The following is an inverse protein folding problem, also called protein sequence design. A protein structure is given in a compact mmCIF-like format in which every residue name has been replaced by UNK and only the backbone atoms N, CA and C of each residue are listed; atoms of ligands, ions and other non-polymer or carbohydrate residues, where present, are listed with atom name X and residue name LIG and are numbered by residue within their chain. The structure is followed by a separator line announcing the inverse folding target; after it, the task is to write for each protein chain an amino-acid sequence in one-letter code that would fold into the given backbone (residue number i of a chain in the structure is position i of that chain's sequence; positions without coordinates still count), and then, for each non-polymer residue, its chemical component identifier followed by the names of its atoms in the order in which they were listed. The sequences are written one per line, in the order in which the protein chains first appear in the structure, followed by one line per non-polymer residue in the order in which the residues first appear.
data_IF_260049459493
#
_entry.id   IF_260049459493
#
_cell.length_a   1.000
_cell.length_b   1.000
_cell.length_c   1.000
_cell.angle_alpha   90.00
_cell.angle_beta   90.00
_cell.angle_gamma   90.00
#
_symmetry.space_group_name_H-M   'P 1'
#
loop_
_entity.id
_entity.type
_entity.pdbx_description
1 polymer ?
#
# COMPACT_ATOMS: atom_id res chain seq x y z
N UNK A 1 47.56 -2.27 -40.25
CA UNK A 1 46.99 -2.10 -39.17
C UNK A 1 47.04 -0.60 -38.70
N UNK A 2 45.53 -0.34 -38.29
CA UNK A 2 45.76 0.91 -37.43
C UNK A 2 44.03 1.19 -37.65
N UNK A 3 43.06 0.74 -36.75
CA UNK A 3 41.79 1.42 -36.40
C UNK A 3 42.44 2.21 -35.40
N UNK A 4 42.02 3.70 -35.51
CA UNK A 4 41.58 4.32 -34.58
C UNK A 4 40.62 5.18 -34.91
N UNK A 5 39.90 5.19 -33.89
CA UNK A 5 38.82 6.65 -33.36
C UNK A 5 37.73 7.19 -34.15
N UNK A 6 36.58 6.79 -33.77
CA UNK A 6 35.11 7.54 -33.98
C UNK A 6 34.47 6.91 -33.81
N UNK A 7 34.41 6.48 -31.81
CA UNK A 7 33.07 6.50 -31.01
C UNK A 7 33.29 6.90 -29.88
N UNK A 8 33.28 8.96 -29.92
CA UNK A 8 33.12 10.09 -28.80
C UNK A 8 32.74 11.01 -28.81
N UNK A 9 31.77 11.24 -29.65
CA UNK A 9 30.71 12.51 -30.17
C UNK A 9 28.87 12.16 -30.19
N UNK A 10 28.27 10.69 -30.37
CA UNK A 10 27.52 10.58 -30.17
C UNK A 10 26.68 10.02 -28.81
N UNK A 11 27.35 9.97 -27.81
CA UNK A 11 26.92 9.58 -26.13
C UNK A 11 26.89 10.47 -25.47
N UNK A 12 27.29 11.40 -25.74
CA UNK A 12 27.76 12.76 -24.76
C UNK A 12 25.93 13.90 -25.03
N UNK A 13 25.82 13.96 -26.14
CA UNK A 13 24.61 14.53 -26.68
C UNK A 13 23.74 13.97 -26.27
N UNK A 14 23.24 12.42 -25.99
CA UNK A 14 22.18 12.06 -25.19
C UNK A 14 22.21 11.49 -24.28
N UNK A 15 23.21 12.13 -23.16
CA UNK A 15 23.28 12.11 -21.77
C UNK A 15 22.85 13.10 -21.29
N UNK A 16 23.66 14.41 -22.29
CA UNK A 16 23.09 16.03 -21.98
C UNK A 16 21.57 16.12 -22.37
N UNK A 17 20.99 15.58 -23.19
CA UNK A 17 19.77 15.39 -23.52
C UNK A 17 18.90 14.75 -22.06
N UNK A 18 19.30 13.91 -21.91
CA UNK A 18 18.47 12.77 -20.78
C UNK A 18 18.37 13.51 -19.52
N UNK A 19 19.79 14.08 -19.40
CA UNK A 19 19.92 15.23 -18.10
C UNK A 19 19.31 16.02 -18.47
N UNK A 20 18.69 17.17 -19.26
CA UNK A 20 18.06 17.83 -19.46
C UNK A 20 16.31 17.63 -19.75
N UNK A 21 15.99 16.36 -20.52
CA UNK A 21 14.61 15.73 -19.78
C UNK A 21 14.50 15.62 -18.96
N UNK A 22 15.61 14.66 -18.06
CA UNK A 22 15.76 14.78 -16.35
C UNK A 22 15.34 16.35 -16.18
N UNK A 23 15.59 17.18 -16.13
CA UNK A 23 15.51 19.00 -15.63
C UNK A 23 14.47 19.52 -15.62
N UNK A 24 13.98 19.46 -17.04
CA UNK A 24 12.65 19.99 -17.00
C UNK A 24 10.88 19.20 -16.41
N UNK A 25 11.21 17.89 -15.72
CA UNK A 25 10.21 17.48 -15.03
C UNK A 25 9.94 17.58 -13.51
N UNK A 26 11.27 18.82 -13.10
CA UNK A 26 11.06 19.13 -11.67
C UNK A 26 10.52 19.95 -10.75
N UNK A 27 9.61 20.61 -11.25
CA UNK A 27 9.22 21.86 -11.38
C UNK A 27 7.24 21.99 -10.51
N UNK A 28 7.14 20.82 -10.89
CA UNK A 28 5.33 20.91 -10.24
C UNK A 28 4.75 19.38 -9.17
N UNK A 29 5.60 18.85 -8.70
CA UNK A 29 5.21 17.47 -7.78
C UNK A 29 5.51 16.25 -8.73
N UNK A 30 6.93 15.82 -7.92
CA UNK A 30 7.63 14.51 -8.10
C UNK A 30 6.40 13.34 -7.63
N UNK A 31 5.85 12.75 -8.27
CA UNK A 31 5.15 11.64 -7.47
C UNK A 31 5.34 10.62 -7.07
N UNK A 32 5.19 11.10 -5.89
CA UNK A 32 5.51 9.95 -4.40
C UNK A 32 6.03 8.80 -4.53
N UNK A 33 5.15 8.33 -5.28
CA UNK A 33 4.42 6.77 -5.53
C UNK A 33 5.86 6.39 -6.63
N UNK A 34 6.23 7.32 -7.81
CA UNK A 34 7.93 7.34 -8.40
C UNK A 34 8.55 6.61 -7.75
N UNK A 35 8.89 7.97 -6.66
CA UNK A 35 10.17 7.99 -5.60
C UNK A 35 10.30 6.91 -5.07
N UNK A 36 9.84 6.27 -5.00
CA UNK A 36 9.40 4.75 -3.62
C UNK A 36 9.00 3.84 -4.23
N UNK A 37 8.85 3.66 -5.73
CA UNK A 37 8.54 2.57 -6.38
C UNK A 37 10.33 1.34 -6.55
N UNK A 38 11.08 1.89 -6.36
CA UNK A 38 12.73 1.16 -6.50
C UNK A 38 12.89 0.62 -4.78
N UNK A 39 12.29 0.56 -4.41
CA UNK A 39 12.50 0.44 -3.06
C UNK A 39 12.41 -1.44 -2.64
N UNK A 40 13.49 -1.93 -2.05
CA UNK A 40 14.20 -3.03 -2.18
C UNK A 40 15.05 -3.62 -3.66
N UNK A 41 14.57 -2.40 -4.58
CA UNK A 41 15.35 -3.27 -5.72
C UNK A 41 16.84 -1.87 -5.60
N UNK A 42 16.73 -0.79 -5.19
CA UNK A 42 17.47 -0.18 -5.02
C UNK A 42 17.38 0.90 -3.79
N UNK A 43 18.88 1.37 -3.36
CA UNK A 43 19.13 2.17 -2.41
C UNK A 43 18.28 3.50 -2.34
N UNK A 44 17.50 3.46 -1.68
CA UNK A 44 16.91 4.90 -1.75
C UNK A 44 17.60 6.36 -1.20
N UNK A 45 17.94 7.60 -1.64
CA UNK A 45 18.25 8.21 -1.05
C UNK A 45 18.18 8.91 0.41
N UNK A 46 19.38 9.55 0.87
CA UNK A 46 18.96 9.47 2.81
C UNK A 46 17.84 10.56 2.70
N UNK A 47 17.94 11.45 1.74
CA UNK A 47 16.75 12.55 1.80
C UNK A 47 15.72 11.79 2.14
N UNK A 48 15.49 10.87 0.99
CA UNK A 48 13.65 9.45 1.14
C UNK A 48 14.08 9.09 2.17
N UNK A 49 14.86 8.31 2.43
CA UNK A 49 14.92 7.68 3.62
C UNK A 49 14.36 8.70 5.25
N UNK A 50 14.90 9.59 5.18
CA UNK A 50 14.92 10.36 6.49
C UNK A 50 12.86 10.90 6.05
N UNK A 51 12.73 10.85 5.17
CA UNK A 51 10.98 11.75 5.17
C UNK A 51 10.46 10.11 5.06
N UNK A 52 10.80 9.13 4.79
CA UNK A 52 9.82 7.70 5.29
C UNK A 52 9.83 7.31 7.02
N UNK A 53 11.48 7.82 7.65
CA UNK A 53 11.21 7.93 9.37
C UNK A 53 9.87 8.87 9.94
N UNK A 54 10.74 10.30 8.85
CA UNK A 54 9.27 11.41 9.66
C UNK A 54 8.23 11.31 9.67
N UNK A 55 7.48 10.54 8.43
CA UNK A 55 6.52 10.47 8.26
C UNK A 55 5.39 9.26 9.07
N UNK A 56 6.70 8.24 9.22
CA UNK A 56 5.97 6.79 10.24
C UNK A 56 6.09 7.77 12.02
N UNK A 57 6.82 8.32 12.46
CA UNK A 57 7.15 9.08 13.59
C UNK A 57 6.22 9.86 13.95
N UNK A 58 5.31 10.41 13.21
CA UNK A 58 3.46 11.18 13.06
C UNK A 58 2.46 10.51 13.49
N UNK A 59 2.53 9.07 13.47
CA UNK A 59 1.57 8.24 13.23
C UNK A 59 1.45 7.26 14.37
N UNK A 60 0.70 6.96 14.90
CA UNK A 60 0.66 5.65 16.22
C UNK A 60 1.54 4.54 15.95
N UNK A 61 2.06 4.18 17.29
CA UNK A 61 2.84 2.98 17.26
C UNK A 61 2.17 1.45 16.65
N UNK A 62 2.48 1.01 16.07
CA UNK A 62 1.87 -0.28 15.11
C UNK A 62 0.77 -0.08 14.19
N UNK A 63 1.04 1.40 13.50
CA UNK A 63 0.57 1.68 11.92
C UNK A 63 1.36 1.44 11.42
N UNK A 64 0.06 0.38 9.96
CA UNK A 64 0.40 -0.62 9.25
C UNK A 64 0.54 0.39 7.36
N UNK A 65 0.50 1.64 7.73
CA UNK A 65 0.11 2.17 6.36
C UNK A 65 1.45 2.48 5.72
N UNK A 66 2.31 2.75 6.25
CA UNK A 66 4.20 2.63 5.88
C UNK A 66 4.04 1.19 4.78
N UNK A 67 4.20 0.11 5.81
CA UNK A 67 4.03 -1.70 5.04
C UNK A 67 3.06 -1.06 3.86
N UNK A 68 2.00 -1.15 4.12
CA UNK A 68 0.34 -1.44 3.10
C UNK A 68 1.00 -0.54 1.65
N UNK A 69 1.79 0.64 2.33
CA UNK A 69 1.65 1.74 1.18
C UNK A 69 3.52 1.23 0.43
N UNK A 70 4.18 0.70 1.25
CA UNK A 70 5.51 0.34 0.49
C UNK A 70 5.26 -0.73 -0.63
N UNK A 71 4.37 -1.75 -0.04
CA UNK A 71 3.87 -3.09 -0.56
C UNK A 71 3.25 -2.27 -2.09
N UNK A 72 2.56 -1.66 -1.73
CA UNK A 72 1.81 -1.30 -2.76
C UNK A 72 1.98 -0.48 -4.15
N UNK A 73 3.26 0.04 -3.69
CA UNK A 73 4.15 1.48 -4.20
C UNK A 73 5.18 0.77 -5.30
N UNK A 74 5.94 -0.38 -4.66
CA UNK A 74 7.11 -0.67 -4.46
C UNK A 74 6.88 -2.03 -5.61
N UNK A 75 5.62 -2.70 -5.62
CA UNK A 75 5.36 -3.71 -5.92
C UNK A 75 6.22 -4.80 -5.59
N UNK A 76 6.07 -5.12 -3.95
CA UNK A 76 7.01 -6.40 -3.15
C UNK A 76 6.29 -6.32 -2.24
N UNK A 77 6.65 -7.81 -1.79
CA UNK A 77 5.64 -8.95 -1.29
C UNK A 77 6.35 -8.75 0.26
N UNK A 78 7.47 -7.46 0.74
CA UNK A 78 8.49 -8.03 1.77
C UNK A 78 7.74 -7.74 3.72
N UNK A 79 6.64 -6.97 3.17
CA UNK A 79 5.75 -6.50 4.21
C UNK A 79 3.98 -7.59 4.57
N UNK A 80 3.92 -8.46 3.34
CA UNK A 80 3.00 -9.28 3.29
C UNK A 80 2.69 -10.39 4.69
N UNK A 81 3.59 -11.08 5.37
CA UNK A 81 3.28 -11.39 6.48
C UNK A 81 2.77 -11.01 7.57
N UNK A 82 3.33 -9.52 7.75
CA UNK A 82 2.94 -8.74 8.83
C UNK A 82 1.32 -7.72 8.63
N UNK A 83 1.13 -7.66 7.15
CA UNK A 83 -0.49 -6.98 6.42
C UNK A 83 -1.46 -8.00 6.93
N UNK A 84 -0.71 -9.44 6.34
CA UNK A 84 -1.59 -10.39 6.60
C UNK A 84 -2.36 -10.87 7.97
N UNK A 85 -1.04 -11.22 8.98
CA UNK A 85 -1.15 -10.87 10.49
C UNK A 85 -2.57 -9.94 11.21
N UNK A 86 -1.94 -8.37 10.94
CA UNK A 86 -2.84 -7.71 11.62
C UNK A 86 -4.02 -7.54 10.74
N UNK A 87 -4.60 -8.17 9.13
CA UNK A 87 -5.88 -7.96 8.63
C UNK A 87 -6.53 -9.10 9.50
N UNK A 88 -6.11 -10.26 9.49
CA UNK A 88 -7.16 -11.45 10.18
C UNK A 88 -6.79 -10.74 11.87
N UNK A 89 -6.31 -10.10 12.60
CA UNK A 89 -6.65 -9.57 13.87
C UNK A 89 -7.71 -8.87 13.60
N UNK A 90 -7.88 -7.73 12.79
CA UNK A 90 -8.95 -7.01 12.45
C UNK A 90 -9.74 -7.32 12.23
N UNK A 91 -10.34 -8.38 11.23
CA UNK A 91 -11.42 -9.26 10.93
C UNK A 91 -12.04 -10.03 12.38
N UNK A 92 -11.09 -10.46 13.26
CA UNK A 92 -11.56 -11.33 14.69
C UNK A 92 -12.42 -10.12 15.52
N UNK A 93 -11.45 -9.20 15.40
CA UNK A 93 -11.55 -8.27 16.10
C UNK A 93 -13.51 -7.21 15.70
N UNK A 94 -13.47 -6.98 14.15
CA UNK A 94 -14.48 -6.66 13.96
C UNK A 94 -15.49 -7.38 13.77
N UNK A 95 -15.42 -9.26 14.34
CA UNK A 95 -16.40 -9.78 14.50
C UNK A 95 -17.00 -9.83 15.94
N UNK A 96 -16.12 -9.42 16.73
CA UNK A 96 -16.65 -9.06 18.11
C UNK A 96 -17.16 -7.69 18.13
N UNK A 97 -17.34 -6.56 17.26
CA UNK A 97 -17.59 -5.68 17.38
C UNK A 97 -18.97 -5.76 17.53
N UNK A 98 -19.57 -4.45 18.60
CA UNK A 98 -21.13 -4.56 17.99
C UNK A 98 -21.53 -2.97 17.81
N UNK A 99 -21.70 -2.74 16.96
CA UNK A 99 -21.74 -1.10 16.59
C UNK A 99 -23.03 -0.73 16.69
N UNK A 100 -23.68 0.69 16.84
CA UNK A 100 -24.97 1.14 16.78
C UNK A 100 -25.17 1.35 15.82
N UNK A 101 -25.89 -0.01 15.53
CA UNK A 101 -26.58 -0.18 14.12
C UNK A 101 -28.34 0.44 14.71
N UNK A 102 -28.80 1.69 14.05
CA UNK A 102 -30.17 2.48 13.95
C UNK A 102 -30.34 2.49 15.92
N UNK A 103 -31.11 2.08 16.44
CA UNK A 103 -31.69 1.87 17.76
C UNK A 103 -30.69 0.95 18.57
N UNK A 104 -30.19 -0.15 18.65
CA UNK A 104 -29.56 -1.51 18.76
C UNK A 104 -28.13 -1.52 18.90
N UNK A 105 -27.61 -2.39 19.43
CA UNK A 105 -25.95 -2.73 19.12
C UNK A 105 -26.61 -4.09 18.61
N UNK A 106 -25.70 -4.05 17.61
CA UNK A 106 -25.73 -5.90 16.91
C UNK A 106 -24.04 -6.15 16.59
N UNK A 107 -24.20 -7.36 16.72
CA UNK A 107 -23.01 -8.01 16.07
C UNK A 107 -22.76 -7.49 14.30
N UNK A 108 -21.40 -7.05 13.88
CA UNK A 108 -21.58 -6.66 12.68
C UNK A 108 -21.54 -7.72 11.95
N UNK A 109 -21.04 -8.82 12.41
CA UNK A 109 -21.01 -10.16 11.33
C UNK A 109 -21.53 -11.59 12.34
N UNK A 110 -22.82 -11.53 12.48
CA UNK A 110 -23.25 -12.59 13.66
C UNK A 110 -23.19 -14.28 13.31
N UNK A 111 -22.30 -14.49 11.96
CA UNK A 111 -22.18 -15.79 11.63
C UNK A 111 -20.82 -16.04 11.42
N UNK A 112 -20.09 -15.19 12.35
CA UNK A 112 -18.48 -14.97 11.89
C UNK A 112 -17.99 -16.49 12.49
N UNK A 113 -17.16 -16.97 11.28
CA UNK A 113 -15.87 -18.57 11.42
C UNK A 113 -14.77 -17.93 11.43
N UNK A 114 -13.55 -18.28 12.08
CA UNK A 114 -12.71 -17.89 12.02
C UNK A 114 -12.03 -18.39 10.35
N UNK A 115 -12.19 -20.10 10.09
CA UNK A 115 -11.56 -20.24 8.59
C UNK A 115 -12.15 -19.05 7.81
N UNK A 116 -13.04 -18.88 7.76
CA UNK A 116 -13.49 -18.43 6.54
C UNK A 116 -13.49 -16.02 6.90
N UNK A 117 -13.17 -16.37 7.73
CA UNK A 117 -13.04 -14.85 8.22
C UNK A 117 -11.29 -14.30 8.14
N UNK A 118 -10.58 -15.04 8.38
CA UNK A 118 -9.22 -15.03 7.78
C UNK A 118 -9.05 -14.95 6.15
N UNK A 119 -9.66 -16.10 5.47
CA UNK A 119 -9.46 -16.04 4.45
C UNK A 119 -10.15 -14.35 3.71
N UNK A 120 -11.44 -13.99 4.00
CA UNK A 120 -12.43 -13.09 3.75
C UNK A 120 -11.50 -11.49 3.94
N UNK A 121 -10.39 -11.58 5.20
CA UNK A 121 -9.74 -10.81 5.79
C UNK A 121 -8.44 -10.52 4.58
N UNK A 122 -7.86 -11.79 4.20
CA UNK A 122 -6.80 -12.09 3.25
C UNK A 122 -7.40 -11.35 1.79
N UNK A 123 -8.48 -12.06 1.33
CA UNK A 123 -8.80 -11.28 0.48
C UNK A 123 -9.38 -10.01 0.12
N UNK A 124 -9.41 -9.52 1.33
CA UNK A 124 -9.43 -7.97 1.57
C UNK A 124 -8.65 -6.87 1.39
N UNK A 125 -7.15 -7.65 2.11
CA UNK A 125 -6.00 -7.01 1.97
C UNK A 125 -5.26 -7.54 0.02
N UNK A 126 -5.55 -8.48 -0.40
CA UNK A 126 -5.53 -8.45 -1.60
C UNK A 126 -6.06 -7.26 -2.84
N UNK A 127 -7.23 -7.19 -2.41
CA UNK A 127 -8.46 -6.29 -3.03
C UNK A 127 -7.93 -5.19 -2.88
N UNK A 128 -7.64 -4.14 -1.78
CA UNK A 128 -6.97 -2.88 -1.38
C UNK A 128 -5.37 -2.86 -2.58
N UNK A 129 -4.49 -3.55 -2.07
CA UNK A 129 -3.21 -3.65 -3.03
C UNK A 129 -3.17 -3.95 -4.20
N UNK A 130 -4.12 -4.55 -5.04
CA UNK A 130 -4.13 -5.25 -5.96
C UNK A 130 -5.55 -5.22 -6.92
N UNK A 131 -6.51 -5.04 -6.43
CA UNK A 131 -7.75 -4.14 -6.81
C UNK A 131 -8.62 -5.88 -7.25
N UNK A 132 -9.53 -5.04 -7.74
CA UNK A 132 -10.73 -6.42 -7.69
C UNK A 132 -10.79 -7.54 -8.95
N UNK A 133 -9.70 -7.34 -9.97
CA UNK A 133 -9.47 -8.68 -10.63
C UNK A 133 -8.38 -9.46 -9.72
N UNK A 134 -7.61 -9.38 -8.80
CA UNK A 134 -6.61 -10.15 -8.04
C UNK A 134 -7.38 -11.43 -7.13
N UNK A 135 -8.79 -11.09 -7.00
CA UNK A 135 -9.32 -11.60 -5.89
C UNK A 135 -10.65 -12.72 -6.55
N UNK A 136 -10.82 -13.70 -5.94
CA UNK A 136 -12.33 -14.24 -6.25
C UNK A 136 -13.45 -13.36 -5.67
N UNK A 137 -14.44 -13.58 -6.62
CA UNK A 137 -16.15 -13.21 -6.48
C UNK A 137 -16.66 -13.50 -4.62
N UNK A 138 -17.38 -12.42 -4.90
CA UNK A 138 -18.11 -13.19 -3.17
C UNK A 138 -18.99 -14.51 -3.48
N UNK A 139 -19.78 -14.26 -4.36
CA UNK A 139 -20.24 -15.68 -4.53
C UNK A 139 -19.90 -16.80 -4.94
N UNK A 140 -18.11 -16.90 -5.55
CA UNK A 140 -17.41 -18.35 -5.25
C UNK A 140 -16.95 -18.49 -3.97
N UNK A 141 -16.22 -17.27 -3.00
CA UNK A 141 -15.97 -17.46 -1.87
C UNK A 141 -17.17 -18.09 -1.19
N UNK A 142 -18.00 -17.52 -0.72
CA UNK A 142 -19.39 -17.91 0.33
C UNK A 142 -19.79 -19.38 -0.34
N UNK A 143 -19.75 -19.52 -1.57
CA UNK A 143 -20.10 -21.00 -1.86
C UNK A 143 -18.81 -22.00 -1.10
N UNK A 144 -17.83 -22.17 -1.56
CA UNK A 144 -16.77 -22.57 -1.16
C UNK A 144 -16.57 -22.57 0.07
N UNK A 145 -16.65 -21.75 1.13
CA UNK A 145 -16.74 -21.50 2.59
C UNK A 145 -18.42 -21.65 3.05
N UNK A 146 -18.84 -22.19 2.66
CA UNK A 146 -20.62 -22.76 2.81
C UNK A 146 -21.06 -21.37 3.86
N UNK A 147 -20.57 -20.07 3.95
CA UNK A 147 -21.18 -18.76 4.54
C UNK A 147 -21.92 -17.86 3.77
N UNK A 148 -22.70 -17.04 4.27
CA UNK A 148 -23.48 -15.97 4.58
C UNK A 148 -22.53 -14.87 2.80
N UNK A 149 -22.79 -14.68 2.04
CA UNK A 149 -22.59 -14.05 0.54
C UNK A 149 -22.15 -12.60 1.73
N UNK A 150 -23.25 -12.08 2.34
CA UNK A 150 -23.01 -10.59 3.16
C UNK A 150 -21.81 -10.47 3.77
N UNK A 151 -22.24 -11.36 4.79
CA UNK A 151 -20.87 -11.44 6.11
C UNK A 151 -19.43 -11.64 5.51
N UNK A 152 -19.27 -12.50 4.46
CA UNK A 152 -18.18 -12.73 3.95
C UNK A 152 -17.84 -11.26 3.08
N UNK A 153 -18.75 -10.60 2.18
CA UNK A 153 -18.54 -9.52 1.12
C UNK A 153 -18.25 -8.34 2.61
N UNK A 154 -19.03 -8.34 4.24
CA UNK A 154 -18.86 -6.67 4.85
C UNK A 154 -17.47 -7.00 5.78
N UNK A 155 -16.55 -8.75 5.89
CA UNK A 155 -15.26 -8.49 6.49
C UNK A 155 -14.35 -8.39 5.59
N UNK A 156 -14.47 -8.63 4.19
CA UNK A 156 -13.80 -8.82 3.09
C UNK A 156 -13.60 -6.59 3.02
N UNK A 157 -14.68 -6.47 2.59
CA UNK A 157 -14.71 -5.08 2.30
C UNK A 157 -14.70 -3.86 3.54
N UNK A 158 -14.65 -4.77 5.01
CA UNK A 158 -14.19 -3.24 5.82
C UNK A 158 -12.53 -3.69 5.65
N UNK A 159 -12.11 -4.93 5.77
CA UNK A 159 -10.70 -5.10 6.16
C UNK A 159 -9.80 -4.21 4.54
N UNK A 160 -10.33 -4.04 3.36
CA UNK A 160 -9.90 -3.56 2.24
C UNK A 160 -10.15 -2.02 2.72
N UNK A 161 -11.18 -1.31 3.32
CA UNK A 161 -11.38 -0.32 3.28
C UNK A 161 -10.18 0.19 4.96
N UNK A 162 -10.31 -0.29 5.62
CA UNK A 162 -9.36 -0.10 6.79
C UNK A 162 -8.07 0.15 5.71
N UNK A 163 -7.14 -1.07 5.11
CA UNK A 163 -5.95 -0.72 4.37
C UNK A 163 -5.58 0.37 3.61
N UNK A 164 -6.85 0.50 2.86
CA UNK A 164 -6.81 2.05 2.09
C UNK A 164 -6.19 3.45 2.54
N UNK A 165 -7.21 2.95 3.93
CA UNK A 165 -7.22 4.22 4.62
C UNK A 165 -6.05 4.66 5.53
N UNK A 166 -5.51 3.13 5.72
CA UNK A 166 -4.32 3.22 6.72
C UNK A 166 -2.94 3.67 5.47
N UNK A 167 -3.00 3.15 4.05
CA UNK A 167 -2.23 3.74 3.31
C UNK A 167 -1.97 5.37 2.81
N UNK A 168 -3.65 5.27 2.74
CA UNK A 168 -3.73 7.57 2.93
C UNK A 168 -3.29 7.85 3.90
N UNK A 169 -3.35 7.74 4.86
CA UNK A 169 -2.60 8.28 6.10
C UNK A 169 -1.58 8.49 6.25
N UNK A 170 -1.27 7.27 5.93
CA UNK A 170 0.59 7.26 5.39
C UNK A 170 0.99 8.30 4.44
N UNK A 171 0.44 7.98 3.24
CA UNK A 171 0.42 9.14 2.11
C UNK A 171 0.76 10.48 2.49
N UNK A 172 -0.18 10.70 3.05
CA UNK A 172 -0.79 12.09 3.55
C UNK A 172 0.16 12.57 4.63
N UNK A 173 1.07 11.66 5.64
CA UNK A 173 1.83 12.17 6.35
C UNK A 173 3.74 12.30 5.92
N UNK A 174 3.87 11.43 4.46
CA UNK A 174 4.84 11.51 3.84
C UNK A 174 4.96 12.72 2.94
N UNK A 175 3.76 13.44 2.34
CA UNK A 175 3.88 14.96 1.70
C UNK A 175 3.94 15.53 2.62
N UNK A 176 3.46 15.84 4.38
CA UNK A 176 3.63 16.32 4.86
C UNK A 176 5.35 16.56 5.51
N UNK A 177 6.05 15.17 5.46
CA UNK A 177 7.30 15.43 5.72
C UNK A 177 8.06 15.76 4.84
N UNK A 178 7.68 15.47 3.37
CA UNK A 178 8.33 15.71 2.14
C UNK A 178 8.22 17.65 2.27
N UNK A 179 7.27 18.08 2.80
CA UNK A 179 6.94 19.73 2.66
C UNK A 179 7.99 20.36 3.45
N UNK A 180 7.96 19.48 4.79
CA UNK A 180 8.70 19.86 6.29
C UNK A 180 10.27 20.20 5.40
N UNK A 181 10.56 19.11 4.81
CA UNK A 181 11.96 19.11 4.44
C UNK A 181 12.59 19.90 3.38
N UNK A 182 11.36 20.54 2.55
CA UNK A 182 11.89 21.34 1.58
C UNK A 182 11.73 23.02 2.18
N UNK A 183 11.36 23.25 3.49
CA UNK A 183 11.14 24.44 3.84
C UNK A 183 11.95 24.88 5.47
N UNK A 184 12.32 23.71 5.89
CA UNK A 184 13.26 23.82 7.51
C UNK A 184 15.14 23.61 6.63
#
# INVERSE_FOLDING_TARGET
MSIQGTMGRSVRCGLEEALELQADYQIKGRDLRQLYAPFCRRPLGDQAIWCLSLASSTLPEHHIGYQAWITDTADTDCHMAELAEWCKGLAETAATLKPLLGKRRRLLVESYRKDWGDQAALDGLVLALRGKGSVPTLESRAEQFGCVLRAYGRIRGMVAGCVVLQMQQYESALEWAVKVQKHG
#
